data_IF_314824533864
#
_entry.id   IF_314824533864
#
_cell.length_a   1.000
_cell.length_b   1.000
_cell.length_c   1.000
_cell.angle_alpha   90.00
_cell.angle_beta   90.00
_cell.angle_gamma   90.00
#
_symmetry.space_group_name_H-M   'P 1'
#
loop_
_entity.id
_entity.type
_entity.pdbx_description
1 polymer ?
#
# COMPACT_ATOMS: atom_id res chain seq x y z
N UNK A 1 47.85 38.10 33.23
CA UNK A 1 46.68 38.32 32.61
C UNK A 1 45.79 37.20 32.28
N UNK A 2 44.46 37.44 32.02
CA UNK A 2 43.33 36.12 32.13
C UNK A 2 43.54 35.56 30.90
N UNK A 3 43.17 34.21 30.51
CA UNK A 3 41.85 33.74 30.43
C UNK A 3 41.47 32.27 30.85
N UNK A 4 40.22 31.78 30.96
CA UNK A 4 39.46 31.19 31.38
C UNK A 4 38.61 30.95 30.04
N UNK A 5 38.79 29.49 29.50
CA UNK A 5 38.17 28.87 28.46
C UNK A 5 36.94 28.28 29.09
N UNK A 6 35.44 29.27 28.75
CA UNK A 6 34.36 28.61 28.94
C UNK A 6 33.66 27.44 27.96
N UNK A 7 33.62 26.81 28.01
CA UNK A 7 32.76 25.62 27.17
C UNK A 7 31.30 26.00 26.70
N UNK A 8 30.89 26.72 25.83
CA UNK A 8 29.99 27.01 24.86
C UNK A 8 29.73 25.62 24.24
N UNK A 9 28.41 25.18 24.50
CA UNK A 9 27.35 24.61 23.40
C UNK A 9 26.94 25.32 22.65
N UNK A 10 27.30 25.14 21.38
CA UNK A 10 26.54 25.69 19.70
C UNK A 10 25.51 24.78 19.61
N UNK A 11 24.25 25.31 19.92
CA UNK A 11 23.24 24.32 19.33
C UNK A 11 23.06 24.83 17.81
N UNK A 12 23.37 23.66 17.31
CA UNK A 12 22.94 24.15 15.48
C UNK A 12 21.51 23.54 15.52
N UNK A 13 21.02 25.00 15.30
CA UNK A 13 19.59 24.46 15.14
C UNK A 13 19.43 24.21 13.14
N UNK A 14 19.25 23.33 12.88
CA UNK A 14 18.71 22.98 11.42
C UNK A 14 17.55 24.13 11.06
N UNK A 15 17.48 25.24 10.62
CA UNK A 15 16.44 26.17 9.81
C UNK A 15 15.49 24.94 8.43
N UNK A 16 14.61 24.13 9.23
CA UNK A 16 14.16 23.97 7.87
C UNK A 16 12.62 24.94 7.62
N UNK A 17 12.59 25.54 7.18
CA UNK A 17 11.59 26.31 6.52
C UNK A 17 10.49 26.00 5.99
N UNK A 18 9.15 25.97 6.51
CA UNK A 18 7.81 25.89 6.30
C UNK A 18 7.30 24.94 4.91
N UNK A 19 6.82 23.96 5.94
CA UNK A 19 5.61 23.40 4.99
C UNK A 19 4.61 22.84 5.80
N UNK A 20 3.59 24.27 5.96
CA UNK A 20 2.54 23.98 6.43
C UNK A 20 1.49 22.87 6.08
N UNK A 21 1.35 21.63 6.53
CA UNK A 21 0.19 21.03 6.72
C UNK A 21 -0.43 20.46 8.16
N UNK A 22 -1.40 20.75 8.38
CA UNK A 22 -1.87 21.08 9.87
C UNK A 22 -2.05 19.51 10.82
N UNK A 23 -2.79 20.00 11.59
CA UNK A 23 -3.64 18.86 12.44
C UNK A 23 -2.39 17.95 12.96
N UNK A 24 -1.88 18.00 14.83
CA UNK A 24 -2.10 17.27 15.79
C UNK A 24 -0.55 16.48 15.79
N UNK A 25 -0.01 16.68 16.56
CA UNK A 25 0.55 16.25 17.36
C UNK A 25 -0.01 15.77 18.67
N UNK A 26 -0.54 14.04 18.44
CA UNK A 26 -0.87 13.33 19.27
C UNK A 26 0.22 12.19 20.11
N UNK A 27 0.48 12.75 21.16
CA UNK A 27 0.78 11.90 22.18
C UNK A 27 -0.63 10.52 22.03
N UNK A 28 -0.78 9.63 21.02
CA UNK A 28 -1.76 8.70 21.74
C UNK A 28 -0.83 7.27 21.51
N UNK A 29 -0.96 6.82 22.90
CA UNK A 29 -0.53 5.55 23.45
C UNK A 29 -2.01 4.45 22.57
N UNK A 30 -2.39 4.51 21.46
CA UNK A 30 -3.13 3.64 20.89
C UNK A 30 -3.10 4.07 19.39
N UNK A 31 -2.87 5.53 18.70
CA UNK A 31 -3.22 5.64 17.36
C UNK A 31 -1.80 6.06 16.23
N UNK A 32 -2.33 5.17 15.71
CA UNK A 32 -0.79 5.02 14.73
C UNK A 32 -0.22 5.77 13.63
N UNK A 33 0.70 5.85 13.95
CA UNK A 33 1.60 7.19 12.76
C UNK A 33 1.10 6.81 10.70
N UNK A 34 0.42 5.65 10.61
CA UNK A 34 -0.05 4.73 9.50
C UNK A 34 -1.55 5.18 9.20
N UNK A 35 -2.36 5.81 10.52
CA UNK A 35 -3.72 6.17 10.51
C UNK A 35 -3.67 7.13 8.99
N UNK A 36 -4.65 7.47 8.11
CA UNK A 36 -4.96 8.16 7.31
C UNK A 36 -5.51 7.12 5.52
N UNK A 37 -5.62 7.75 4.59
CA UNK A 37 -6.03 7.75 3.42
C UNK A 37 -4.95 7.59 2.55
N UNK A 38 -4.96 5.89 2.50
CA UNK A 38 -4.25 5.23 1.37
C UNK A 38 -4.32 5.06 -0.04
N UNK A 39 -4.04 6.25 -1.03
CA UNK A 39 -4.58 5.61 -2.05
C UNK A 39 -4.23 4.89 -2.82
N UNK A 40 -2.61 3.95 -2.79
CA UNK A 40 -2.29 3.44 -3.76
C UNK A 40 -1.79 1.78 -2.96
N UNK A 41 -2.96 1.00 -2.50
CA UNK A 41 -2.80 0.05 -2.03
C UNK A 41 -3.30 -1.40 -3.12
N UNK A 42 -2.26 -1.81 -3.26
CA UNK A 42 -1.96 -3.00 -4.77
C UNK A 42 -1.90 -4.42 -4.14
N UNK A 43 -2.34 -5.44 -4.40
CA UNK A 43 -2.19 -6.90 -4.08
C UNK A 43 -1.51 -7.25 -5.65
N UNK A 44 -0.94 -8.16 -5.42
CA UNK A 44 -0.41 -9.29 -7.06
C UNK A 44 -0.32 -10.42 -6.61
N UNK A 45 -0.93 -11.26 -7.10
CA UNK A 45 -0.48 -12.52 -6.43
C UNK A 45 -0.63 -13.89 -8.30
N UNK A 46 0.87 -14.16 -8.74
CA UNK A 46 1.38 -14.38 -9.94
C UNK A 46 1.03 -15.80 -10.33
N UNK A 47 0.14 -16.62 -8.93
CA UNK A 47 -0.33 -17.94 -9.44
C UNK A 47 -1.57 -17.59 -9.49
N UNK A 48 -2.35 -16.37 -9.51
CA UNK A 48 -3.64 -16.63 -10.22
C UNK A 48 -4.20 -16.70 -11.55
N UNK A 49 -4.01 -17.77 -12.22
CA UNK A 49 -4.24 -18.23 -13.48
C UNK A 49 -5.16 -17.50 -14.31
N UNK A 50 -5.02 -16.41 -15.66
CA UNK A 50 -5.60 -15.90 -16.25
C UNK A 50 -6.85 -16.77 -16.91
N UNK A 51 -7.85 -16.54 -17.65
CA UNK A 51 -9.08 -16.91 -18.48
C UNK A 51 -7.67 -17.26 -19.23
N UNK A 52 -8.51 -18.22 -20.10
CA UNK A 52 -7.74 -18.72 -21.54
C UNK A 52 -8.70 -18.29 -22.57
N UNK A 53 -7.74 -17.26 -23.18
CA UNK A 53 -8.49 -16.53 -24.36
C UNK A 53 -8.96 -17.66 -25.50
N UNK A 54 -9.83 -17.69 -26.20
CA UNK A 54 -10.73 -18.26 -27.49
C UNK A 54 -9.45 -17.96 -28.52
N UNK A 55 -9.73 -19.43 -29.49
CA UNK A 55 -9.22 -19.32 -30.66
C UNK A 55 -9.02 -18.22 -31.44
N UNK A 56 -7.46 -17.52 -31.84
CA UNK A 56 -7.69 -16.07 -32.80
C UNK A 56 -7.64 -15.08 -31.51
N UNK A 57 -7.89 -15.28 -30.07
CA UNK A 57 -8.34 -14.16 -29.24
C UNK A 57 -6.99 -13.84 -28.35
N UNK A 58 -6.88 -12.63 -27.76
CA UNK A 58 -6.11 -12.22 -27.05
C UNK A 58 -6.56 -11.73 -25.83
N UNK A 59 -6.17 -12.37 -24.66
CA UNK A 59 -6.65 -11.97 -22.90
C UNK A 59 -5.82 -10.45 -22.62
N UNK A 60 -6.37 -9.50 -22.06
CA UNK A 60 -6.01 -8.18 -21.69
C UNK A 60 -6.56 -8.19 -19.94
N UNK A 61 -5.76 -8.64 -19.08
CA UNK A 61 -6.25 -8.63 -17.78
C UNK A 61 -5.32 -6.81 -17.32
N UNK A 62 -6.47 -6.09 -15.92
CA UNK A 62 -6.44 -4.91 -15.73
C UNK A 62 -6.26 -5.34 -14.23
N UNK A 63 -5.34 -4.83 -13.16
CA UNK A 63 -5.85 -4.74 -12.06
C UNK A 63 -5.07 -2.99 -11.38
N UNK A 64 -6.21 -1.86 -11.63
CA UNK A 64 -5.25 -1.34 -10.91
C UNK A 64 -5.14 -0.99 -9.06
N UNK A 65 -4.40 0.05 -8.95
CA UNK A 65 -3.98 0.07 -7.27
C UNK A 65 -6.08 0.73 -6.85
N UNK A 66 -5.94 0.70 -5.76
CA UNK A 66 -7.02 0.74 -4.49
C UNK A 66 -6.58 2.19 -3.68
N UNK A 67 -7.87 2.71 -2.85
CA UNK A 67 -7.77 3.29 -2.03
C UNK A 67 -7.96 2.56 -0.54
N UNK A 68 -7.36 2.88 0.09
CA UNK A 68 -8.21 2.49 1.61
C UNK A 68 -8.04 3.33 2.89
N UNK A 69 -8.73 3.60 3.63
CA UNK A 69 -8.54 3.91 4.98
C UNK A 69 -8.07 3.12 5.81
N UNK A 70 -6.63 3.39 6.97
CA UNK A 70 -6.16 3.26 8.07
C UNK A 70 -7.09 3.78 8.59
N UNK A 71 -7.52 3.66 9.83
CA UNK A 71 -8.04 4.07 11.64
C UNK A 71 -7.73 2.95 12.29
N UNK A 72 -6.89 3.45 13.53
CA UNK A 72 -6.33 2.60 14.25
C UNK A 72 -5.56 1.45 14.26
N UNK A 73 -4.47 2.22 13.13
CA UNK A 73 -4.04 0.89 12.47
C UNK A 73 -4.24 -0.29 11.74
N UNK A 74 -5.98 -0.13 11.47
CA UNK A 74 -6.41 -1.52 10.73
C UNK A 74 -7.45 -0.47 10.00
N UNK A 75 -7.34 -1.51 8.86
CA UNK A 75 -8.75 -0.73 7.33
C UNK A 75 -8.80 -2.11 6.20
N UNK A 76 -9.80 -1.97 5.40
CA UNK A 76 -9.85 -2.66 4.63
C UNK A 76 -10.33 -1.94 3.32
N UNK A 77 -10.27 -2.80 2.52
CA UNK A 77 -10.58 -2.52 0.64
C UNK A 77 -11.00 -3.60 -0.11
N UNK A 78 -11.21 -3.29 -1.51
CA UNK A 78 -11.57 -4.00 -2.33
C UNK A 78 -10.99 -3.64 -3.36
N UNK A 79 -9.92 -4.71 -4.23
CA UNK A 79 -9.33 -4.22 -5.07
C UNK A 79 -9.94 -5.73 -6.70
N UNK A 80 -10.19 -4.95 -7.99
CA UNK A 80 -10.92 -5.54 -8.70
C UNK A 80 -10.04 -6.04 -9.78
N UNK A 81 -9.45 -7.14 -10.10
CA UNK A 81 -9.09 -7.25 -11.68
C UNK A 81 -9.85 -7.86 -12.87
N UNK A 82 -9.60 -7.31 -13.97
CA UNK A 82 -10.45 -7.50 -14.92
C UNK A 82 -9.94 -8.08 -15.87
N UNK A 83 -10.70 -9.20 -16.77
CA UNK A 83 -9.87 -9.67 -17.67
C UNK A 83 -11.05 -9.55 -19.02
N UNK A 84 -10.33 -9.35 -19.97
CA UNK A 84 -11.25 -9.01 -21.64
C UNK A 84 -10.59 -9.43 -22.26
N UNK A 85 -11.04 -10.65 -23.25
CA UNK A 85 -10.74 -11.18 -24.48
C UNK A 85 -10.75 -9.82 -25.66
N UNK A 86 -9.93 -9.77 -26.55
CA UNK A 86 -10.03 -9.30 -27.71
C UNK A 86 -9.57 -10.01 -29.08
N UNK A 87 -10.40 -9.70 -30.43
CA UNK A 87 -10.13 -10.42 -31.53
C UNK A 87 -8.12 -9.97 -31.75
N UNK A 88 -7.53 -10.92 -32.29
CA UNK A 88 -6.11 -10.32 -33.07
C UNK A 88 -6.51 -9.49 -33.58
N UNK A 89 -5.51 -8.69 -33.62
CA UNK A 89 -5.61 -7.12 -34.66
C UNK A 89 -6.47 -6.04 -34.77
N UNK A 90 -7.29 -6.37 -33.31
CA UNK A 90 -8.29 -5.22 -33.14
C UNK A 90 -8.34 -5.14 -31.74
N UNK A 91 -9.00 -3.56 -31.91
CA UNK A 91 -9.29 -2.98 -29.85
C UNK A 91 -10.67 -3.65 -29.72
N UNK A 92 -11.25 -4.39 -30.57
CA UNK A 92 -12.64 -4.52 -30.45
C UNK A 92 -12.33 -5.44 -29.03
N UNK A 93 -13.81 -5.50 -27.75
CA UNK A 93 -13.57 -6.53 -26.94
C UNK A 93 -14.59 -7.76 -27.54
N UNK A 94 -14.29 -9.11 -27.48
CA UNK A 94 -15.36 -9.86 -27.88
C UNK A 94 -16.13 -11.18 -26.10
N UNK A 95 -16.74 -11.06 -26.31
CA UNK A 95 -17.29 -11.81 -25.29
C UNK A 95 -17.19 -10.58 -23.59
N UNK A 96 -17.63 -11.45 -22.61
CA UNK A 96 -17.86 -10.93 -21.74
C UNK A 96 -16.76 -10.68 -20.57
N UNK A 97 -16.63 -9.42 -20.08
CA UNK A 97 -15.54 -9.05 -19.12
C UNK A 97 -16.25 -10.10 -18.23
N UNK A 98 -14.69 -10.65 -17.44
CA UNK A 98 -14.47 -12.10 -16.49
C UNK A 98 -14.13 -10.44 -14.96
N UNK A 99 -14.39 -10.59 -13.74
CA UNK A 99 -13.78 -10.19 -13.07
C UNK A 99 -13.58 -10.67 -11.46
N UNK A 100 -12.47 -10.27 -11.06
CA UNK A 100 -11.93 -11.01 -10.27
C UNK A 100 -11.66 -9.89 -9.10
N UNK A 101 -12.41 -10.41 -7.67
CA UNK A 101 -12.89 -9.30 -6.36
C UNK A 101 -11.37 -9.83 -5.43
N UNK A 102 -10.84 -9.45 -4.89
CA UNK A 102 -9.28 -9.38 -3.37
C UNK A 102 -10.22 -8.47 -2.86
N UNK A 103 -10.45 -8.74 -1.68
CA UNK A 103 -10.85 -8.59 -0.02
C UNK A 103 -9.34 -8.47 0.63
N UNK A 104 -9.49 -7.01 0.81
CA UNK A 104 -7.60 -6.71 1.17
C UNK A 104 -8.07 -6.47 2.79
N UNK A 105 -7.64 -7.00 3.86
CA UNK A 105 -7.97 -6.53 5.02
C UNK A 105 -6.00 -6.34 5.94
N UNK A 106 -5.99 -5.53 6.28
CA UNK A 106 -4.94 -4.84 6.70
C UNK A 106 -4.52 -4.56 8.39
N UNK A 107 -3.76 -5.05 9.21
CA UNK A 107 -3.61 -4.78 10.55
C UNK A 107 -2.02 -4.14 10.73
N UNK A 108 -1.87 -2.98 11.19
CA UNK A 108 -0.30 -2.34 11.65
C UNK A 108 -0.20 -2.55 12.89
N UNK A 109 0.31 -3.61 13.60
CA UNK A 109 0.91 -3.37 14.81
C UNK A 109 2.05 -2.66 15.35
N UNK A 110 2.38 -2.23 16.75
CA UNK A 110 3.04 -1.80 17.38
C UNK A 110 4.52 -2.70 16.56
N UNK A 111 5.45 -1.45 16.33
CA UNK A 111 6.85 -2.18 16.09
C UNK A 111 6.42 -2.41 14.09
N UNK A 112 5.70 -1.57 13.97
CA UNK A 112 5.70 -1.72 12.51
C UNK A 112 5.55 -2.61 11.20
N UNK A 113 5.19 -3.51 12.07
CA UNK A 113 4.22 -5.11 11.44
C UNK A 113 3.68 -5.07 10.66
N UNK A 114 3.21 -5.52 9.81
CA UNK A 114 2.02 -5.39 8.98
C UNK A 114 1.66 -6.94 8.65
N UNK A 115 0.17 -7.07 9.20
CA UNK A 115 -0.36 -7.99 8.76
C UNK A 115 -1.67 -7.79 7.85
N UNK A 116 -1.61 -8.90 6.63
CA UNK A 116 -2.84 -8.45 5.84
C UNK A 116 -3.27 -9.60 5.58
N UNK A 117 -4.65 -9.85 4.65
CA UNK A 117 -5.27 -11.19 4.39
C UNK A 117 -6.03 -10.49 3.53
N UNK A 118 -5.74 -11.41 2.20
CA UNK A 118 -5.91 -11.10 0.82
C UNK A 118 -7.27 -12.18 0.32
N UNK A 119 -8.69 -12.52 0.35
CA UNK A 119 -9.17 -13.54 0.27
C UNK A 119 -8.80 -14.56 1.20
N UNK A 120 -8.33 -14.81 2.41
CA UNK A 120 -8.32 -15.98 3.19
C UNK A 120 -6.44 -15.90 2.82
N UNK A 121 -5.79 -15.58 2.04
CA UNK A 121 -4.60 -15.42 2.20
C UNK A 121 -3.88 -14.91 2.72
N UNK A 122 -3.23 -15.29 4.15
CA UNK A 122 -2.16 -14.34 5.23
C UNK A 122 -1.18 -14.16 4.43
N UNK A 123 -1.08 -12.55 4.51
CA UNK A 123 0.53 -12.08 4.40
C UNK A 123 1.24 -11.22 5.36
N UNK A 124 2.04 -11.38 5.40
CA UNK A 124 2.68 -10.98 6.72
C UNK A 124 4.35 -9.66 6.37
N UNK A 125 4.37 -8.53 6.79
CA UNK A 125 5.75 -7.66 5.92
C UNK A 125 5.62 -6.69 7.36
N UNK A 126 6.13 -5.65 6.75
CA UNK A 126 6.53 -4.13 7.80
C UNK A 126 6.03 -3.01 6.85
N UNK A 127 6.07 -2.20 7.54
CA UNK A 127 6.28 -0.75 7.33
C UNK A 127 7.72 -0.11 6.87
N UNK A 128 8.40 0.27 6.04
CA UNK A 128 9.38 0.92 5.99
C UNK A 128 9.90 2.60 6.14
N UNK A 129 8.52 3.03 6.03
CA UNK A 129 7.95 4.44 6.47
C UNK A 129 6.58 4.52 6.85
N UNK A 130 5.97 5.89 7.91
CA UNK A 130 5.05 5.98 7.81
C UNK A 130 3.93 6.15 6.89
N UNK A 131 4.38 5.58 5.48
CA UNK A 131 3.66 5.96 4.45
C UNK A 131 3.82 4.79 3.34
N UNK A 132 4.57 4.05 3.58
CA UNK A 132 4.99 2.93 3.00
C UNK A 132 5.28 1.44 3.68
N UNK A 133 4.16 0.73 3.58
CA UNK A 133 3.99 -0.98 3.92
C UNK A 133 4.43 -1.81 2.57
N UNK A 134 4.83 -2.89 3.05
CA UNK A 134 5.17 -4.31 2.20
C UNK A 134 4.32 -5.36 3.29
N UNK A 135 3.81 -5.98 2.42
CA UNK A 135 3.89 -7.19 3.02
C UNK A 135 3.86 -8.53 2.08
N UNK A 136 4.28 -9.74 2.36
CA UNK A 136 4.14 -10.98 1.11
C UNK A 136 3.87 -12.50 1.78
N UNK A 137 3.70 -13.42 0.84
CA UNK A 137 3.49 -14.79 0.98
C UNK A 137 3.39 -15.68 -0.19
N UNK A 138 4.49 -16.09 -0.24
CA UNK A 138 5.48 -16.58 -1.22
C UNK A 138 5.14 -15.65 -2.45
N UNK A 139 5.25 -16.00 -3.34
CA UNK A 139 5.10 -15.17 -4.72
C UNK A 139 3.75 -14.18 -4.42
N UNK A 140 3.23 -13.76 -3.54
CA UNK A 140 2.07 -13.40 -3.46
C UNK A 140 2.51 -12.33 -2.46
N UNK A 141 2.04 -10.37 -2.96
CA UNK A 141 2.90 -9.50 -2.37
C UNK A 141 1.59 -8.63 -2.28
N UNK A 142 1.53 -7.65 -1.18
CA UNK A 142 0.81 -6.30 -1.07
C UNK A 142 1.54 -5.31 -0.77
N UNK A 143 1.19 -4.18 -1.58
CA UNK A 143 2.01 -2.83 -1.24
C UNK A 143 0.83 -2.00 -1.06
N UNK A 144 1.49 -1.04 -0.23
CA UNK A 144 0.54 -0.31 0.57
C UNK A 144 1.40 1.15 0.66
N UNK A 145 1.14 2.27 -0.40
CA UNK A 145 1.43 3.70 -0.30
C UNK A 145 0.53 4.81 -0.09
N UNK A 146 0.59 5.83 1.03
CA UNK A 146 0.40 7.00 0.92
C UNK A 146 0.55 8.27 0.73
#
# INVERSE_FOLDING_TARGET
>A
MRFKTTLMVALITPVFLAGCFGSGGSSNVGGTDYDGNWPNVAFVNPDVVDPAPGTNQTMICSQPPVAMTIVNGYGSTMQLRSCQAYTTGTSTPVGVQQNFYYLISVSILPGNIVNAEVNGLPLTGKCLSPVGCYAVAGTAGLTLTR
#
